data_IF_869246874597
#
_entry.id   IF_869246874597
#
_cell.length_a   1.000
_cell.length_b   1.000
_cell.length_c   1.000
_cell.angle_alpha   90.00
_cell.angle_beta   90.00
_cell.angle_gamma   90.00
#
_symmetry.space_group_name_H-M   'P 1'
#
loop_
_entity.id
_entity.type
_entity.pdbx_description
1 polymer ?
#
# COMPACT_ATOMS: atom_id res chain seq x y z
N UNK A 1 0.35 13.93 5.44
CA UNK A 1 0.05 13.89 4.47
C UNK A 1 0.59 13.56 3.61
N UNK A 2 1.63 14.97 2.90
CA UNK A 2 2.61 14.38 2.09
C UNK A 2 3.44 13.28 1.77
N UNK A 3 3.74 13.23 3.22
CA UNK A 3 4.71 11.96 3.66
C UNK A 3 4.59 10.81 4.04
N UNK A 4 3.21 10.39 3.89
CA UNK A 4 2.59 9.09 3.75
C UNK A 4 2.23 8.83 2.66
N UNK A 5 1.59 9.89 1.67
CA UNK A 5 1.23 9.47 0.03
C UNK A 5 2.77 8.97 -0.63
N UNK A 6 3.51 9.66 -0.19
CA UNK A 6 5.24 9.52 -0.64
C UNK A 6 5.72 7.82 0.01
N UNK A 7 5.37 7.48 1.20
CA UNK A 7 6.11 6.33 1.65
C UNK A 7 4.85 5.51 0.90
N UNK A 8 3.65 5.47 0.67
CA UNK A 8 2.82 4.62 -0.32
C UNK A 8 3.22 4.25 -1.69
N UNK A 9 3.99 5.71 -2.26
CA UNK A 9 4.49 5.84 -3.58
C UNK A 9 5.89 5.03 -3.29
N UNK A 10 6.64 5.01 -2.23
CA UNK A 10 7.57 4.46 -2.22
C UNK A 10 7.51 2.62 -2.11
N UNK A 11 6.39 2.07 -1.65
CA UNK A 11 6.16 0.86 -1.50
C UNK A 11 5.86 0.06 -3.07
N UNK A 12 4.68 1.09 -3.55
CA UNK A 12 4.70 0.75 -5.04
C UNK A 12 5.54 0.86 -5.74
N UNK A 13 6.89 1.91 -6.00
CA UNK A 13 8.15 1.53 -6.95
C UNK A 13 8.66 0.19 -6.51
N UNK A 14 8.83 -0.25 -5.00
CA UNK A 14 9.52 -1.34 -5.16
C UNK A 14 8.64 -3.00 -5.16
N UNK A 15 7.65 -2.89 -5.48
CA UNK A 15 6.96 -4.10 -5.92
C UNK A 15 7.40 -4.33 -7.20
N UNK A 16 7.71 -5.63 -7.66
CA UNK A 16 7.92 -6.50 -8.76
C UNK A 16 6.66 -5.97 -9.64
N UNK A 17 6.68 -6.05 -11.11
CA UNK A 17 5.67 -6.09 -12.28
C UNK A 17 4.95 -7.35 -11.68
N UNK A 18 5.31 -8.33 -11.73
CA UNK A 18 4.57 -9.38 -11.33
C UNK A 18 4.00 -9.59 -9.95
N UNK A 19 3.97 -9.05 -9.21
CA UNK A 19 3.25 -8.26 -7.73
C UNK A 19 1.94 -7.71 -8.09
N UNK A 20 1.43 -7.45 -9.57
CA UNK A 20 0.36 -6.79 -9.89
C UNK A 20 -0.14 -6.99 -11.54
N UNK A 21 -1.75 -6.33 -11.78
CA UNK A 21 -2.03 -6.97 -13.10
C UNK A 21 -1.27 -6.03 -14.02
N UNK A 22 -1.77 -6.67 -15.32
CA UNK A 22 -0.89 -5.79 -16.45
C UNK A 22 -1.37 -4.56 -16.48
N UNK A 23 -3.18 -4.61 -16.18
CA UNK A 23 -4.02 -3.45 -16.42
C UNK A 23 -3.45 -2.70 -15.50
N UNK A 24 -2.54 -2.78 -14.28
CA UNK A 24 -2.34 -1.94 -13.42
C UNK A 24 -1.11 -0.88 -14.38
N UNK A 25 -0.40 -1.70 -14.98
CA UNK A 25 0.82 -0.85 -15.28
C UNK A 25 0.13 0.59 -16.07
N UNK A 26 -0.79 0.28 -16.49
CA UNK A 26 -1.51 1.46 -17.69
C UNK A 26 -1.90 2.27 -16.47
N UNK A 27 -2.55 1.68 -15.38
CA UNK A 27 -3.19 2.95 -14.44
C UNK A 27 -2.36 3.31 -13.63
N UNK A 28 -1.03 2.64 -13.40
CA UNK A 28 -0.16 3.21 -12.00
C UNK A 28 0.19 4.74 -12.36
N UNK A 29 0.73 5.17 -13.55
CA UNK A 29 1.20 6.01 -13.85
C UNK A 29 -0.03 7.80 -13.58
N UNK A 30 -1.00 7.52 -13.62
CA UNK A 30 -2.34 7.95 -13.64
C UNK A 30 -2.50 7.67 -11.94
N UNK A 31 -2.99 6.65 -11.16
CA UNK A 31 -2.78 6.18 -9.93
C UNK A 31 -1.76 6.90 -8.80
N UNK A 32 -0.57 7.20 -9.53
CA UNK A 32 0.64 7.76 -8.44
C UNK A 32 0.61 9.28 -8.06
N UNK A 33 -0.05 9.73 -9.57
CA UNK A 33 -0.74 11.14 -9.60
C UNK A 33 -1.67 11.76 -8.64
N UNK A 34 -2.61 10.93 -8.60
CA UNK A 34 -3.55 11.03 -7.48
C UNK A 34 -3.35 10.71 -6.13
N UNK A 35 -2.75 9.88 -6.04
CA UNK A 35 -1.48 9.42 -4.55
C UNK A 35 -0.32 10.97 -3.94
N UNK A 36 0.31 11.66 -4.90
CA UNK A 36 0.59 12.70 -5.20
C UNK A 36 -0.37 13.94 -4.56
N UNK A 37 -1.08 14.33 -5.49
CA UNK A 37 -2.45 15.19 -5.28
C UNK A 37 -3.48 15.10 -3.98
N UNK A 38 -3.63 13.44 -3.68
CA UNK A 38 -4.29 13.37 -2.21
C UNK A 38 -3.80 13.86 -1.17
N UNK A 39 -4.82 14.89 -0.94
CA UNK A 39 -4.91 16.24 0.35
C UNK A 39 -6.07 15.55 1.60
N UNK A 40 -6.46 14.27 1.35
CA UNK A 40 -7.33 13.55 1.96
C UNK A 40 -7.42 12.10 2.37
N UNK A 41 -7.28 11.99 3.64
CA UNK A 41 -7.10 10.47 4.37
C UNK A 41 -7.85 9.40 3.55
N UNK A 42 -9.55 9.78 3.35
CA UNK A 42 -10.13 8.88 2.70
C UNK A 42 -10.05 8.95 1.63
N UNK A 43 -9.63 9.56 0.74
CA UNK A 43 -8.73 9.63 -0.70
C UNK A 43 -7.57 8.60 -0.80
N UNK A 44 -7.03 8.89 0.20
CA UNK A 44 -5.56 7.88 0.43
C UNK A 44 -5.58 6.57 0.58
N UNK A 45 -6.87 6.27 1.33
CA UNK A 45 -7.77 4.85 1.58
C UNK A 45 -7.62 4.08 0.38
N UNK A 46 -8.84 5.05 -0.25
CA UNK A 46 -9.29 4.29 -1.27
C UNK A 46 -7.97 3.97 -2.44
N UNK A 47 -7.24 4.39 -2.72
CA UNK A 47 -6.19 4.57 -3.73
C UNK A 47 -5.33 3.38 -2.95
N UNK A 48 -5.09 3.72 -1.69
CA UNK A 48 -4.88 1.98 -1.27
C UNK A 48 -5.57 0.63 -1.35
N UNK A 49 -7.10 0.55 -1.31
CA UNK A 49 -7.59 -0.61 -1.69
C UNK A 49 -7.71 -0.44 -3.09
N UNK A 50 -7.54 0.80 -3.85
CA UNK A 50 -7.07 0.29 -5.42
C UNK A 50 -5.82 -0.57 -6.10
N UNK A 51 -4.87 -0.01 -5.41
CA UNK A 51 -3.31 -0.88 -5.57
C UNK A 51 -3.70 -2.01 -4.88
N UNK A 52 -4.37 -2.73 -4.01
CA UNK A 52 -4.78 -3.46 -3.07
C UNK A 52 -5.36 -4.98 -4.34
N UNK A 53 -6.40 -3.78 -4.75
CA UNK A 53 -7.13 -4.81 -5.57
C UNK A 53 -6.59 -4.98 -7.20
N UNK A 54 -5.74 -4.58 -7.47
CA UNK A 54 -4.51 -4.99 -8.54
C UNK A 54 -3.84 -5.90 -8.23
N UNK A 55 -3.58 -6.47 -7.36
CA UNK A 55 -2.70 -7.15 -6.40
C UNK A 55 -3.15 -8.54 -6.71
N UNK A 56 -2.22 -9.84 -7.68
CA UNK A 56 -1.84 -10.91 -8.24
C UNK A 56 -2.29 -11.86 -6.83
N UNK A 57 -2.73 -13.04 -7.02
CA UNK A 57 -3.31 -13.67 -5.41
C UNK A 57 -1.96 -14.49 -5.42
N UNK A 58 -0.89 -14.26 -5.76
CA UNK A 58 0.52 -15.21 -5.52
C UNK A 58 1.67 -13.58 -4.89
N UNK A 59 1.10 -12.78 -4.89
CA UNK A 59 1.65 -11.68 -4.38
C UNK A 59 1.22 -10.90 -3.00
N UNK A 60 0.52 -12.19 -2.71
CA UNK A 60 0.06 -11.89 -1.08
C UNK A 60 0.34 -12.99 -0.85
N UNK A 61 0.06 -13.62 1.05
CA UNK A 61 0.29 -14.68 1.27
C UNK A 61 -1.27 -15.09 1.87
N UNK A 62 -1.75 -16.55 1.61
CA UNK A 62 -2.41 -17.14 1.71
C UNK A 62 -3.58 -16.39 2.90
N UNK A 63 -3.33 -16.37 4.26
CA UNK A 63 -4.33 -15.42 5.22
C UNK A 63 -4.36 -14.24 4.33
N UNK A 64 -4.31 -13.56 4.02
CA UNK A 64 -4.48 -12.25 3.29
C UNK A 64 -5.99 -11.94 2.66
N UNK A 65 -5.97 -13.36 2.40
CA UNK A 65 -7.61 -13.34 1.15
C UNK A 65 -8.85 -13.75 2.43
N UNK A 66 -8.22 -14.30 3.45
CA UNK A 66 -9.32 -14.31 5.01
C UNK A 66 -9.57 -12.91 5.71
N UNK A 67 -8.35 -11.80 5.93
CA UNK A 67 -8.15 -10.56 5.94
C UNK A 67 -8.71 -9.39 5.40
N UNK A 68 -8.63 -9.56 4.00
CA UNK A 68 -9.06 -8.58 2.70
C UNK A 68 -10.22 -7.60 3.29
N UNK A 69 -10.89 -8.95 3.02
CA UNK A 69 -12.56 -8.54 2.95
C UNK A 69 -12.85 -6.93 4.36
N UNK A 70 -12.43 -7.44 5.73
CA UNK A 70 -12.42 -6.29 6.81
C UNK A 70 -11.54 -5.61 6.76
N UNK A 71 -10.22 -5.42 6.00
CA UNK A 71 -9.40 -4.49 5.34
C UNK A 71 -9.82 -3.29 4.61
N UNK A 72 -10.56 -3.83 4.13
CA UNK A 72 -10.95 -3.08 2.87
C UNK A 72 -12.32 -2.46 3.37
N UNK A 73 -13.36 -3.34 4.29
CA UNK A 73 -14.12 -1.63 5.29
C UNK A 73 -13.33 -1.22 6.20
N UNK A 74 -11.73 -1.24 7.01
CA UNK A 74 -11.54 -0.17 7.27
C UNK A 74 -10.87 0.84 6.78
N UNK A 75 -10.50 0.22 5.64
CA UNK A 75 -9.81 1.34 4.60
C UNK A 75 -10.99 2.87 4.15
N UNK A 76 -12.31 2.05 4.22
CA UNK A 76 -13.52 2.72 4.20
C UNK A 76 -13.99 3.73 5.02
N UNK A 77 -13.40 3.23 6.47
CA UNK A 77 -13.70 3.80 7.40
C UNK A 77 -12.75 4.71 8.29
N UNK A 78 -11.35 4.36 7.52
CA UNK A 78 -10.57 5.35 8.06
C UNK A 78 -10.92 6.63 7.51
N UNK A 79 -10.48 7.86 8.54
CA UNK A 79 -10.08 9.00 8.69
C UNK A 79 -9.06 9.49 9.27
N UNK A 80 -8.12 9.02 9.23
CA UNK A 80 -6.99 9.51 10.02
C UNK A 80 -5.74 9.33 9.28
N UNK A 81 -4.72 9.83 9.54
CA UNK A 81 -3.32 9.25 8.94
C UNK A 81 -2.99 8.13 9.64
N UNK A 82 -3.05 7.42 10.88
CA UNK A 82 -2.95 7.25 11.56
C UNK A 82 -3.75 5.73 11.63
N UNK A 83 -4.88 5.19 11.22
CA UNK A 83 -5.53 4.71 10.13
C UNK A 83 -4.90 4.14 9.36
N UNK A 84 -4.98 5.14 8.34
CA UNK A 84 -4.58 4.68 6.96
C UNK A 84 -2.64 4.10 6.52
N UNK A 85 -1.61 4.89 7.74
CA UNK A 85 -0.18 4.36 8.14
C UNK A 85 -0.50 2.96 8.47
N UNK A 86 -1.77 2.43 9.77
CA UNK A 86 -1.55 0.94 9.51
C UNK A 86 -2.13 0.32 8.97
N UNK A 87 -3.05 0.57 7.93
CA UNK A 87 -3.52 -0.84 6.82
C UNK A 87 -2.71 -0.76 6.18
N UNK A 88 -1.79 0.57 5.67
CA UNK A 88 -0.63 0.38 4.59
C UNK A 88 0.27 -0.90 5.07
N UNK A 89 0.91 -0.78 6.27
CA UNK A 89 1.73 -1.49 6.82
C UNK A 89 1.20 -2.70 7.15
N UNK A 90 -0.07 -3.12 7.92
CA UNK A 90 -0.51 -4.46 7.44
C UNK A 90 -0.47 -5.39 5.96
N UNK A 91 -1.08 -4.22 4.75
CA UNK A 91 -0.62 -4.56 3.13
C UNK A 91 0.70 -5.42 2.61
N UNK A 92 1.67 -4.37 3.21
CA UNK A 92 3.05 -4.48 3.21
C UNK A 92 3.74 -6.20 3.63
N UNK A 93 3.06 -5.70 5.00
CA UNK A 93 3.65 -6.95 5.64
C UNK A 93 2.95 -8.57 5.80
N UNK A 94 2.01 -8.45 4.45
CA UNK A 94 1.10 -9.19 3.98
C UNK A 94 1.58 -9.73 2.63
N UNK A 95 2.26 -8.60 2.14
CA UNK A 95 3.09 -8.80 0.60
C UNK A 95 3.66 -9.91 0.46
N UNK A 96 4.14 -10.75 -0.50
CA UNK A 96 5.49 -11.86 -0.29
C UNK A 96 6.75 -11.11 -0.58
N UNK A 97 7.84 -11.57 0.19
CA UNK A 97 8.88 -11.56 -0.61
C UNK A 97 9.46 -11.40 -1.64
N UNK A 98 8.69 -12.33 -2.83
CA UNK A 98 9.15 -12.57 -3.95
C UNK A 98 8.46 -11.66 -4.71
N UNK A 99 7.85 -10.87 -4.46
CA UNK A 99 7.16 -9.74 -5.17
C UNK A 99 7.53 -8.52 -4.94
N UNK A 100 8.85 -8.43 -4.07
CA UNK A 100 9.08 -7.32 -3.43
C UNK A 100 10.70 -6.97 -4.23
N UNK A 101 11.12 -5.98 -4.79
CA UNK A 101 12.91 -6.13 -4.89
C UNK A 101 13.77 -6.44 -3.69
N UNK A 102 14.93 -6.40 -4.13
CA UNK A 102 15.74 -6.92 -2.88
C UNK A 102 15.93 -5.67 -2.19
N UNK A 103 16.44 -4.58 -2.50
CA UNK A 103 16.29 -2.75 -2.01
C UNK A 103 15.24 -3.23 -1.35
N UNK A 104 14.25 -3.69 -1.06
CA UNK A 104 13.36 -3.27 0.20
C UNK A 104 13.56 -3.86 0.71
N UNK A 105 14.05 -5.06 1.23
CA UNK A 105 14.68 -5.68 2.63
C UNK A 105 15.37 -4.67 3.28
N UNK A 106 16.39 -4.07 2.78
CA UNK A 106 16.76 -2.44 3.10
C UNK A 106 16.35 -1.96 3.93
N UNK A 107 15.48 -0.99 2.62
CA UNK A 107 14.83 0.12 2.94
C UNK A 107 13.75 -0.17 4.46
N UNK A 108 12.77 -1.52 4.21
CA UNK A 108 11.81 -1.81 5.59
C UNK A 108 11.79 -0.61 6.22
N UNK A 109 13.19 -1.25 6.71
CA UNK A 109 13.31 -0.97 8.32
C UNK A 109 13.37 0.12 8.66
N UNK A 110 13.82 1.18 7.65
CA UNK A 110 13.17 2.78 7.28
C UNK A 110 12.01 2.68 7.59
N UNK A 111 11.40 2.91 6.32
CA UNK A 111 10.16 2.42 6.09
C UNK A 111 8.73 2.23 7.06
N UNK A 112 9.23 1.39 7.82
CA UNK A 112 8.58 0.87 8.81
C UNK A 112 8.39 2.01 9.90
N UNK A 113 9.55 2.32 10.40
CA UNK A 113 9.80 3.30 11.48
C UNK A 113 9.15 4.79 10.98
N UNK A 114 9.27 5.36 9.74
CA UNK A 114 8.43 6.69 9.66
C UNK A 114 6.79 5.80 9.78
N UNK A 115 6.46 5.10 9.23
CA UNK A 115 5.20 4.46 9.28
C UNK A 115 4.39 4.84 10.96
N UNK A 116 5.50 4.02 12.06
CA UNK A 116 5.10 4.15 13.25
C UNK A 116 5.02 5.88 13.66
N UNK A 117 5.42 6.78 13.12
CA UNK A 117 5.87 8.29 13.44
C UNK A 117 4.34 7.94 13.38
N UNK A 118 3.39 7.91 12.64
CA UNK A 118 1.58 8.71 12.01
C UNK A 118 1.21 7.60 13.68
N UNK A 119 1.43 6.73 14.07
CA UNK A 119 0.58 6.29 14.69
C UNK A 119 1.16 6.64 16.49
N UNK A 120 2.14 7.47 16.85
CA UNK A 120 2.26 7.59 18.07
C UNK A 120 0.92 9.05 18.24
#
# INVERSE_FOLDING_TARGET
>A
MVELNQLLLEFQAHLSSDAVTEEWKERRDCWMSEVSAASDEKHLAKLLVELESNFQREAVQSLWKMIRESWVEECHIASTLEEVSSLLLELESNTTWEVVTDEWQDNREKWVQKMYEFIE
#
